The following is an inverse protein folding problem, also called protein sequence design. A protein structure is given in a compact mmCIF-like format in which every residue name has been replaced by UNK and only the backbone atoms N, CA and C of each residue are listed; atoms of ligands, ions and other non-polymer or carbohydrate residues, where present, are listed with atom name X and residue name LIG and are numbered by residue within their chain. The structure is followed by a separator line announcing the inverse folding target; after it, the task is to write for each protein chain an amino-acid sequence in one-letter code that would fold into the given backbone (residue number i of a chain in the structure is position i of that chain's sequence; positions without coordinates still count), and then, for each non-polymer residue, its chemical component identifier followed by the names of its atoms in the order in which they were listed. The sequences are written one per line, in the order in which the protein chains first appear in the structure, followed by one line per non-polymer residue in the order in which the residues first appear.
data_IF_742569039484
#
_entry.id   IF_742569039484
#
_cell.length_a   1.000
_cell.length_b   1.000
_cell.length_c   1.000
_cell.angle_alpha   90.00
_cell.angle_beta   90.00
_cell.angle_gamma   90.00
#
_symmetry.space_group_name_H-M   'P 1'
#
loop_
_entity.id
_entity.type
_entity.pdbx_description
1 polymer ?
#
# COMPACT_ATOMS: atom_id res chain seq x y z
N UNK A 1 16.46 -12.04 -10.39
CA UNK A 1 17.23 -11.14 -9.64
C UNK A 1 17.79 -9.54 -9.97
N UNK A 2 18.04 -9.74 -11.40
CA UNK A 2 18.96 -8.73 -11.70
C UNK A 2 17.76 -7.40 -12.35
N UNK A 3 16.50 -7.68 -12.23
CA UNK A 3 15.53 -6.59 -12.57
C UNK A 3 15.34 -5.93 -11.35
N UNK A 4 15.49 -6.54 -9.69
CA UNK A 4 15.60 -5.98 -8.50
C UNK A 4 16.40 -4.62 -8.32
N UNK A 5 17.70 -5.53 -8.58
CA UNK A 5 18.94 -4.60 -8.47
C UNK A 5 18.89 -3.20 -9.03
N UNK A 6 18.03 -3.05 -10.30
CA UNK A 6 18.04 -1.89 -11.07
C UNK A 6 16.85 -1.09 -10.74
N UNK A 7 15.90 -1.71 -9.97
CA UNK A 7 14.86 -0.71 -9.22
C UNK A 7 15.48 -0.05 -8.47
N UNK A 8 15.95 -0.98 -7.74
CA UNK A 8 16.67 -0.39 -6.24
C UNK A 8 17.95 0.66 -6.60
N UNK A 9 18.77 0.37 -7.69
CA UNK A 9 19.72 1.67 -8.38
C UNK A 9 18.51 2.77 -8.68
N UNK A 10 18.01 2.81 -9.55
CA UNK A 10 16.96 3.66 -9.99
C UNK A 10 16.47 4.68 -9.14
N UNK A 11 15.87 4.20 -7.73
CA UNK A 11 15.41 4.49 -6.14
C UNK A 11 16.06 5.30 -5.92
N UNK A 12 17.47 4.48 -5.47
CA UNK A 12 18.93 5.33 -5.08
C UNK A 12 19.48 6.57 -4.96
N UNK A 13 19.67 6.49 -6.94
CA UNK A 13 19.73 7.70 -7.68
C UNK A 13 19.37 9.04 -7.02
N UNK A 14 17.93 9.18 -6.93
CA UNK A 14 17.34 10.26 -6.88
C UNK A 14 17.93 10.74 -4.96
N UNK A 15 17.84 10.19 -4.52
CA UNK A 15 18.56 10.07 -3.32
C UNK A 15 20.61 10.76 -2.97
N UNK A 16 20.84 10.16 -3.71
CA UNK A 16 22.33 10.47 -3.81
C UNK A 16 22.47 11.70 -4.76
N UNK A 17 21.94 12.06 -5.49
CA UNK A 17 21.91 13.16 -6.43
C UNK A 17 21.67 14.57 -5.87
N UNK A 18 20.37 14.83 -5.17
CA UNK A 18 19.93 15.35 -4.53
C UNK A 18 20.34 15.66 -3.00
N UNK A 19 21.44 15.24 -2.35
CA UNK A 19 21.69 14.96 -0.84
C UNK A 19 23.19 16.26 -1.25
N UNK A 20 23.57 16.57 -2.34
CA UNK A 20 24.21 17.87 -3.02
C UNK A 20 23.25 19.60 -2.64
N UNK A 21 22.13 19.10 -2.90
CA UNK A 21 20.99 20.68 -2.93
C UNK A 21 20.86 21.27 -1.72
N UNK A 22 20.80 20.71 -0.46
CA UNK A 22 20.39 21.14 0.78
C UNK A 22 21.34 21.52 1.81
N UNK A 23 22.27 22.76 1.91
CA UNK A 23 22.21 23.26 2.80
C UNK A 23 21.73 23.73 3.82
N UNK A 24 21.45 22.97 4.93
CA UNK A 24 20.70 23.32 6.37
C UNK A 24 19.77 24.63 6.20
N UNK A 25 18.39 24.31 6.12
CA UNK A 25 17.55 24.96 6.55
C UNK A 25 17.05 25.04 8.09
N UNK A 26 18.31 25.81 8.60
CA UNK A 26 18.13 25.88 10.57
C UNK A 26 16.68 26.18 11.04
N UNK A 27 15.75 25.50 10.42
CA UNK A 27 14.16 26.38 11.12
C UNK A 27 13.32 24.66 10.62
N UNK A 28 14.24 23.56 9.92
CA UNK A 28 13.40 22.48 10.01
C UNK A 28 13.01 22.18 11.18
N UNK A 29 11.69 21.03 11.52
CA UNK A 29 10.75 20.91 12.43
C UNK A 29 11.86 19.87 12.84
N UNK A 30 11.29 19.47 13.76
CA UNK A 30 12.51 18.20 14.53
C UNK A 30 11.00 16.96 14.28
N UNK A 31 10.28 17.18 14.26
CA UNK A 31 9.56 15.94 14.63
C UNK A 31 7.28 16.53 13.60
N UNK A 32 6.64 15.97 13.14
CA UNK A 32 5.17 15.86 12.67
C UNK A 32 4.46 15.24 12.91
N UNK A 33 3.32 15.41 13.58
CA UNK A 33 2.37 14.48 13.61
C UNK A 33 1.04 14.76 12.34
N UNK A 34 0.31 14.14 12.02
CA UNK A 34 -0.69 14.13 11.21
C UNK A 34 -1.46 13.58 10.48
N UNK A 35 -3.04 13.60 10.27
CA UNK A 35 -3.96 12.79 9.74
C UNK A 35 -3.64 12.62 8.60
N UNK A 36 -4.24 11.70 7.94
CA UNK A 36 -4.22 11.24 6.48
C UNK A 36 -5.40 10.81 5.89
N UNK A 37 -6.00 11.01 5.44
CA UNK A 37 -7.37 10.50 4.20
C UNK A 37 -7.03 10.48 3.05
N UNK A 38 -7.33 9.49 2.05
CA UNK A 38 -7.06 8.83 0.80
C UNK A 38 -7.75 8.17 0.65
N UNK A 39 -7.66 7.58 -1.04
CA UNK A 39 -7.72 6.47 -1.79
C UNK A 39 -6.79 5.45 -2.21
N UNK A 40 -6.79 3.87 -1.96
CA UNK A 40 -5.73 2.84 -1.94
C UNK A 40 -6.70 2.30 -3.40
N UNK A 41 -5.63 1.26 -3.93
CA UNK A 41 -5.88 0.14 -5.15
C UNK A 41 -5.15 -0.72 -4.76
N UNK A 42 -5.52 -1.85 -4.95
CA UNK A 42 -4.84 -2.87 -4.21
C UNK A 42 -5.60 -4.10 -4.86
N UNK A 43 -4.42 -4.77 -4.59
CA UNK A 43 -4.58 -6.02 -5.92
C UNK A 43 -4.29 -7.01 -5.36
N UNK A 44 -4.47 -8.32 -5.71
CA UNK A 44 -3.66 -9.94 -5.82
C UNK A 44 -2.56 -10.43 -6.87
N UNK A 45 -1.56 -10.73 -6.60
CA UNK A 45 -0.58 -11.57 -7.84
C UNK A 45 -1.50 -12.55 -8.14
N UNK A 46 -2.44 -12.80 -9.00
CA UNK A 46 -3.47 -14.01 -9.49
C UNK A 46 -4.20 -13.93 -10.74
N UNK A 47 -4.54 -15.12 -11.34
CA UNK A 47 -5.19 -14.84 -12.39
C UNK A 47 -6.25 -14.47 -12.19
N UNK A 48 -7.15 -13.08 -12.93
CA UNK A 48 -8.33 -12.97 -13.12
C UNK A 48 -8.75 -12.28 -11.78
N UNK A 49 -7.58 -11.64 -11.16
CA UNK A 49 -7.36 -10.42 -9.77
C UNK A 49 -7.62 -9.10 -10.74
N UNK A 50 -8.76 -8.00 -10.26
CA UNK A 50 -8.76 -7.19 -10.56
C UNK A 50 -8.75 -6.33 -9.30
N UNK A 51 -7.69 -5.02 -9.59
CA UNK A 51 -7.73 -4.06 -8.84
C UNK A 51 -9.67 -3.38 -8.22
N UNK A 52 -8.89 -3.41 -6.62
CA UNK A 52 -10.24 -3.06 -5.91
C UNK A 52 -9.61 -1.40 -5.51
N UNK A 53 -10.47 -0.44 -5.18
CA UNK A 53 -10.45 1.17 -5.12
C UNK A 53 -10.91 1.01 -3.54
N UNK A 54 -10.58 1.31 -2.65
CA UNK A 54 -10.93 1.50 -1.46
C UNK A 54 -10.33 3.07 -0.60
N UNK A 55 -11.01 2.90 0.56
CA UNK A 55 -10.78 4.05 1.37
C UNK A 55 -9.51 3.91 1.89
N UNK A 56 -8.48 4.78 2.62
CA UNK A 56 -7.66 4.53 3.41
C UNK A 56 -7.35 6.08 4.38
N UNK A 57 -7.13 5.74 5.53
CA UNK A 57 -7.44 7.06 6.83
C UNK A 57 -6.65 6.70 7.63
N UNK A 58 -5.19 7.83 8.32
CA UNK A 58 -4.55 7.38 9.39
C UNK A 58 -4.09 8.41 10.12
N UNK A 59 -2.74 8.26 10.70
CA UNK A 59 -2.09 9.03 11.74
C UNK A 59 -0.60 8.75 10.88
N UNK A 60 -0.46 9.70 10.85
CA UNK A 60 0.87 9.65 10.44
C UNK A 60 1.77 10.32 11.75
N UNK A 61 3.16 9.93 11.35
CA UNK A 61 4.76 10.15 12.15
C UNK A 61 5.76 10.61 11.65
N UNK A 62 6.43 11.86 11.37
CA UNK A 62 7.57 11.73 11.46
C UNK A 62 9.05 12.72 12.24
N UNK A 63 10.25 11.95 12.33
CA UNK A 63 10.86 12.56 13.44
C UNK A 63 12.03 12.47 12.63
N UNK A 64 12.88 13.71 12.82
CA UNK A 64 14.23 14.12 12.67
C UNK A 64 15.01 12.94 13.13
N UNK A 65 16.40 12.69 12.72
CA UNK A 65 16.94 11.45 12.68
C UNK A 65 18.37 11.89 12.79
N UNK A 66 18.94 12.89 11.83
CA UNK A 66 20.42 13.18 12.17
C UNK A 66 19.92 15.06 11.54
N UNK A 67 21.36 15.55 11.51
CA UNK A 67 21.94 16.64 11.45
C UNK A 67 21.54 17.15 9.32
N UNK A 68 21.07 16.53 8.87
CA UNK A 68 20.55 16.57 7.69
C UNK A 68 18.75 16.57 7.68
N UNK A 69 18.20 16.93 6.52
CA UNK A 69 17.00 16.89 6.23
C UNK A 69 16.04 15.52 6.18
N UNK A 70 17.05 14.61 7.19
CA UNK A 70 16.50 12.92 7.32
C UNK A 70 15.61 12.38 8.09
N UNK A 71 14.49 12.16 8.01
CA UNK A 71 13.24 11.81 8.99
C UNK A 71 13.14 10.19 8.83
N UNK A 72 12.67 9.62 10.26
CA UNK A 72 11.58 8.05 10.10
C UNK A 72 10.75 8.86 10.13
N UNK A 73 9.99 7.97 9.10
CA UNK A 73 8.30 8.05 9.62
C UNK A 73 7.63 6.49 9.82
N UNK A 74 6.55 6.95 10.24
CA UNK A 74 5.80 6.19 11.07
C UNK A 74 4.48 6.22 10.93
N UNK A 75 3.81 5.50 11.33
CA UNK A 75 2.58 6.39 11.37
C UNK A 75 1.24 4.65 11.57
N UNK A 76 0.11 4.95 11.72
CA UNK A 76 -1.09 3.74 12.09
C UNK A 76 -2.46 4.02 10.70
N UNK A 77 -2.53 3.48 9.82
CA UNK A 77 -3.51 3.61 8.91
C UNK A 77 -4.08 2.36 8.59
N UNK A 78 -5.44 2.90 8.85
CA UNK A 78 -6.46 1.37 7.82
C UNK A 78 -6.75 1.78 6.22
N UNK A 79 -6.18 0.69 5.90
CA UNK A 79 -6.79 0.46 4.51
C UNK A 79 -7.50 -1.19 4.06
N UNK A 80 -8.21 -1.57 3.51
CA UNK A 80 -9.10 -2.24 2.91
C UNK A 80 -8.00 -2.41 1.70
N UNK A 81 -7.20 -4.14 2.17
CA UNK A 81 -6.00 -4.54 1.18
C UNK A 81 -6.40 -5.96 0.21
N UNK A 82 -8.12 -5.31 -0.15
CA UNK A 82 -8.39 -6.91 -0.58
C UNK A 82 -8.70 -7.10 -2.03
N UNK A 83 -9.32 -7.40 -3.23
CA UNK A 83 -9.14 -7.73 -4.41
C UNK A 83 -10.72 -8.11 -5.08
N UNK A 84 -10.78 -7.76 -6.25
CA UNK A 84 -12.08 -7.84 -6.99
C UNK A 84 -11.46 -9.38 -7.83
N UNK A 85 -12.40 -10.18 -8.23
CA UNK A 85 -12.72 -11.47 -9.11
C UNK A 85 -13.27 -10.85 -10.06
N UNK A 86 -12.97 -11.37 -11.59
CA UNK A 86 -13.96 -11.32 -12.66
C UNK A 86 -14.05 -12.54 -13.24
N UNK A 87 -14.88 -12.87 -13.52
CA UNK A 87 -15.44 -14.00 -14.17
C UNK A 87 -15.17 -15.25 -13.91
N UNK A 88 -15.60 -15.76 -12.46
CA UNK A 88 -15.13 -17.08 -11.65
C UNK A 88 -15.96 -18.00 -12.39
N UNK A 89 -15.17 -18.58 -13.37
CA UNK A 89 -15.38 -19.87 -13.69
C UNK A 89 -15.28 -21.10 -12.94
N UNK A 90 -16.78 -21.74 -12.38
CA UNK A 90 -16.44 -22.78 -11.51
C UNK A 90 -16.11 -24.02 -12.06
N UNK A 91 -15.15 -24.64 -10.83
CA UNK A 91 -14.23 -25.60 -11.90
C UNK A 91 -15.67 -26.97 -12.04
N UNK A 92 -15.02 -27.30 -13.40
CA UNK A 92 -16.59 -28.23 -14.16
C UNK A 92 -16.83 -29.21 -13.38
N UNK A 93 -16.09 -29.49 -11.97
CA UNK A 93 -16.47 -31.05 -11.27
C UNK A 93 -17.21 -30.94 -10.49
N UNK A 94 -18.36 -29.96 -10.66
CA UNK A 94 -19.98 -29.62 -9.84
C UNK A 94 -20.56 -30.28 -10.73
N UNK A 95 -21.23 -31.35 -11.39
CA UNK A 95 -22.23 -31.59 -11.99
C UNK A 95 -23.48 -31.88 -10.76
N UNK A 96 -24.34 -30.78 -10.25
CA UNK A 96 -25.00 -30.94 -9.55
C UNK A 96 -26.30 -31.17 -10.33
N UNK A 97 -27.36 -32.58 -9.69
CA UNK A 97 -28.51 -32.85 -10.24
C UNK A 97 -28.99 -31.87 -10.41
N UNK A 98 -29.05 -30.98 -10.21
CA UNK A 98 -30.37 -29.76 -10.46
C UNK A 98 -29.95 -29.19 -11.54
N UNK A 99 -28.46 -29.05 -12.42
CA UNK A 99 -27.84 -28.60 -13.53
C UNK A 99 -27.13 -29.45 -14.12
N UNK A 100 -27.47 -29.90 -14.98
CA UNK A 100 -26.91 -31.30 -15.87
C UNK A 100 -26.00 -31.11 -16.95
N UNK A 101 -26.63 -29.55 -17.36
CA UNK A 101 -25.84 -28.78 -18.68
C UNK A 101 -24.93 -27.74 -18.30
N UNK A 102 -24.87 -27.72 -16.47
CA UNK A 102 -24.06 -26.93 -15.82
C UNK A 102 -24.72 -25.37 -15.90
N UNK A 103 -24.36 -25.24 -14.50
CA UNK A 103 -25.22 -23.59 -14.12
C UNK A 103 -24.56 -22.58 -15.82
N UNK A 104 -25.50 -21.30 -15.99
CA UNK A 104 -25.37 -20.79 -17.01
C UNK A 104 -23.74 -19.77 -16.27
N UNK A 105 -23.28 -19.47 -17.54
CA UNK A 105 -21.95 -18.66 -16.92
C UNK A 105 -22.42 -17.60 -15.97
N UNK A 106 -22.77 -17.26 -14.82
CA UNK A 106 -23.06 -16.24 -14.43
C UNK A 106 -21.64 -15.01 -14.13
N UNK A 107 -21.41 -14.12 -14.75
CA UNK A 107 -20.14 -13.61 -14.77
C UNK A 107 -20.38 -12.40 -13.49
N UNK A 108 -20.49 -12.86 -12.65
CA UNK A 108 -20.44 -11.98 -11.15
C UNK A 108 -18.80 -12.04 -11.07
N UNK A 109 -19.30 -10.46 -10.62
CA UNK A 109 -17.98 -10.42 -9.58
C UNK A 109 -18.18 -10.16 -8.29
N UNK A 110 -16.99 -10.99 -7.63
CA UNK A 110 -16.52 -11.23 -6.48
C UNK A 110 -15.62 -10.24 -6.27
N UNK A 111 -15.94 -9.84 -4.98
CA UNK A 111 -14.56 -8.67 -4.05
C UNK A 111 -14.66 -9.45 -2.85
N UNK A 112 -13.47 -9.35 -2.93
CA UNK A 112 -12.22 -10.20 -1.35
C UNK A 112 -12.01 -8.55 -0.65
N UNK A 113 -12.97 -8.65 0.45
CA UNK A 113 -12.10 -7.47 1.28
C UNK A 113 -11.71 -8.07 2.28
N UNK A 114 -10.20 -6.80 2.55
CA UNK A 114 -9.19 -7.76 3.52
C UNK A 114 -8.93 -5.88 4.43
N UNK A 115 -9.99 -6.02 4.97
CA UNK A 115 -9.88 -4.63 6.25
C UNK A 115 -8.06 -4.93 7.10
N UNK A 116 -7.46 -3.78 6.52
CA UNK A 116 -6.03 -4.04 7.41
C UNK A 116 -6.23 -2.97 8.04
N UNK A 117 -4.98 -2.85 9.37
CA UNK A 117 -4.23 -1.92 9.93
C UNK A 117 -2.72 -2.19 9.53
N UNK A 118 -2.44 -1.01 9.11
CA UNK A 118 -0.99 -0.88 8.31
C UNK A 118 -0.34 -0.15 9.13
N UNK A 119 1.11 -0.55 9.98
CA UNK A 119 1.91 0.30 10.37
C UNK A 119 3.40 0.47 9.75
N UNK A 120 3.64 1.37 8.89
CA UNK A 120 4.48 1.52 8.14
C UNK A 120 6.29 2.11 9.10
N UNK A 121 6.94 1.96 8.51
CA UNK A 121 8.47 2.45 9.37
C UNK A 121 9.76 2.23 8.28
N UNK A 122 10.09 3.98 7.89
CA UNK A 122 10.73 4.31 7.24
C UNK A 122 11.32 5.41 7.12
N UNK A 123 12.11 5.85 5.80
CA UNK A 123 12.79 6.88 6.58
C UNK A 123 12.53 7.78 4.81
N UNK A 124 12.32 9.21 4.97
CA UNK A 124 11.96 10.09 4.25
C UNK A 124 12.97 10.84 3.87
N UNK A 125 13.34 11.70 2.94
CA UNK A 125 14.46 12.58 2.72
C UNK A 125 13.64 14.04 2.21
N UNK A 126 13.71 15.14 3.01
CA UNK A 126 13.05 16.75 3.22
C UNK A 126 13.71 17.41 2.23
N UNK A 127 13.67 17.30 0.96
CA UNK A 127 13.60 18.67 0.06
C UNK A 127 12.96 19.46 -0.05
N UNK A 128 13.58 20.52 0.46
CA UNK A 128 13.02 22.11 0.43
C UNK A 128 13.29 22.80 -1.13
N UNK A 129 12.23 23.00 -1.66
CA UNK A 129 11.98 23.58 -2.87
C UNK A 129 11.81 25.00 -2.64
N UNK A 130 10.93 25.09 -1.72
CA UNK A 130 10.68 26.79 -1.44
C UNK A 130 10.76 26.52 0.26
N UNK A 131 10.39 27.91 0.86
CA UNK A 131 9.52 28.03 2.52
C UNK A 131 8.61 27.31 2.69
N UNK A 132 7.77 27.28 1.61
CA UNK A 132 6.62 26.46 2.04
C UNK A 132 5.97 24.98 1.46
N UNK A 133 7.50 25.17 0.15
CA UNK A 133 7.23 23.49 -0.27
C UNK A 133 8.24 22.56 -0.05
N UNK A 134 7.98 21.16 0.36
CA UNK A 134 9.35 20.46 1.02
C UNK A 134 8.39 19.29 -0.61
N UNK A 135 9.18 18.52 -0.81
CA UNK A 135 9.44 17.67 -1.12
C UNK A 135 9.80 16.21 -0.62
N UNK A 136 9.17 15.09 -0.31
CA UNK A 136 9.25 13.87 0.60
C UNK A 136 9.58 12.55 -0.06
N UNK A 137 10.81 12.02 -0.75
CA UNK A 137 10.92 10.79 -1.65
C UNK A 137 10.87 10.00 -0.04
N UNK A 138 10.22 8.95 -0.09
CA UNK A 138 10.05 8.00 1.39
C UNK A 138 10.01 6.62 0.95
N UNK A 139 10.81 5.80 1.72
CA UNK A 139 11.04 4.54 1.76
C UNK A 139 10.97 3.64 2.57
N UNK A 140 10.45 2.54 2.83
CA UNK A 140 11.17 1.61 4.01
C UNK A 140 9.69 -0.09 3.98
N UNK A 141 9.60 -0.36 5.08
CA UNK A 141 9.22 -1.45 5.53
C UNK A 141 7.36 -0.78 5.90
N UNK A 142 6.34 -1.90 5.71
CA UNK A 142 5.49 -2.14 6.37
C UNK A 142 4.98 -3.26 6.78
N UNK A 143 4.28 -3.59 8.37
CA UNK A 143 3.65 -4.47 8.84
C UNK A 143 2.01 -3.99 8.87
N UNK A 144 1.81 -5.11 8.24
CA UNK A 144 0.04 -4.79 8.21
C UNK A 144 -0.49 -6.15 8.81
N UNK A 145 -1.47 -5.78 9.57
CA UNK A 145 -2.45 -6.98 9.91
C UNK A 145 -4.05 -6.53 9.41
N UNK A 146 -4.23 -8.25 9.09
CA UNK A 146 -5.59 -7.56 8.43
C UNK A 146 -6.76 -8.88 9.37
N UNK A 147 -7.75 -7.60 9.42
CA UNK A 147 -8.52 -7.74 10.84
C UNK A 147 -9.76 -8.83 10.11
N UNK A 148 -9.83 -9.24 8.89
CA UNK A 148 -10.85 -9.65 8.07
C UNK A 148 -10.11 -11.06 7.52
N UNK A 149 -9.03 -11.35 7.89
CA UNK A 149 -8.40 -12.81 7.34
C UNK A 149 -7.08 -13.07 8.56
N UNK A 150 -7.60 -12.25 9.43
CA UNK A 150 -6.64 -12.24 10.74
C UNK A 150 -4.94 -12.89 10.14
N UNK A 151 -4.26 -12.10 9.14
CA UNK A 151 -3.13 -12.64 8.69
C UNK A 151 -2.06 -11.27 8.96
N UNK A 152 -1.23 -11.81 9.10
CA UNK A 152 -0.19 -10.28 9.42
C UNK A 152 0.77 -10.77 7.44
N UNK A 153 0.87 -9.29 6.64
CA UNK A 153 1.89 -8.70 6.37
C UNK A 153 2.88 -8.44 6.47
N UNK A 154 4.04 -8.62 5.62
CA UNK A 154 5.39 -7.85 5.80
C UNK A 154 5.68 -7.29 4.43
N UNK A 155 6.10 -6.23 4.32
CA UNK A 155 6.13 -5.52 2.39
C UNK A 155 7.23 -4.26 2.55
N UNK A 156 7.27 -3.98 0.94
CA UNK A 156 8.03 -2.73 0.85
C UNK A 156 7.50 -1.62 0.83
N UNK A 157 7.48 -0.60 0.87
CA UNK A 157 6.60 1.33 1.34
C UNK A 157 7.18 1.86 0.43
N UNK A 158 6.95 2.63 -0.53
CA UNK A 158 7.99 3.63 -1.45
C UNK A 158 6.66 4.71 -2.11
N UNK A 159 7.10 5.70 -2.35
CA UNK A 159 6.73 6.77 -2.46
C UNK A 159 7.63 8.17 -2.55
N UNK A 160 6.40 9.26 -3.15
CA UNK A 160 6.57 10.46 -2.73
C UNK A 160 5.90 11.25 -2.25
N UNK A 161 5.89 11.89 -0.98
CA UNK A 161 5.03 13.26 -0.33
C UNK A 161 5.76 14.56 -0.67
N UNK A 162 4.73 15.16 -0.83
CA UNK A 162 4.72 16.99 -0.80
C UNK A 162 4.17 17.66 0.32
N UNK A 163 4.49 18.74 0.78
CA UNK A 163 4.11 19.43 2.14
C UNK A 163 3.98 20.90 1.93
N UNK A 164 2.82 21.42 1.76
CA UNK A 164 2.64 22.69 1.37
C UNK A 164 2.14 23.83 2.76
N UNK A 165 3.07 24.04 4.00
CA UNK A 165 2.91 24.40 4.80
C UNK A 165 2.78 23.36 5.64
N UNK A 166 1.44 23.21 6.35
CA UNK A 166 0.49 22.36 7.39
C UNK A 166 0.00 21.46 6.20
N UNK A 167 0.02 21.67 5.09
CA UNK A 167 -1.03 20.58 4.54
C UNK A 167 -0.24 19.61 3.73
N UNK A 168 -0.43 18.50 3.23
CA UNK A 168 0.47 17.33 2.80
C UNK A 168 -0.18 16.18 2.40
N UNK A 169 0.27 16.05 0.95
CA UNK A 169 -0.01 14.72 0.15
C UNK A 169 0.78 13.55 -0.22
N UNK A 170 1.02 13.04 -0.51
CA UNK A 170 1.81 11.78 -1.12
C UNK A 170 0.68 10.99 -1.85
N UNK A 171 1.67 10.31 -2.58
CA UNK A 171 1.52 9.32 -3.65
C UNK A 171 2.68 7.99 -3.51
N UNK A 172 2.15 6.55 -3.16
CA UNK A 172 3.07 5.63 -2.90
C UNK A 172 2.42 4.26 -3.27
N UNK A 173 3.58 3.32 -3.46
CA UNK A 173 3.05 1.51 -3.63
C UNK A 173 3.40 1.02 -2.44
N UNK A 174 2.83 -0.17 -1.79
CA UNK A 174 3.04 -1.28 -0.95
C UNK A 174 3.65 -2.41 -1.98
N UNK A 175 4.24 -3.42 -1.56
CA UNK A 175 4.74 -4.41 -1.85
C UNK A 175 4.59 -5.49 -0.80
N UNK A 176 3.52 -6.20 -0.71
CA UNK A 176 3.76 -7.66 0.20
C UNK A 176 4.93 -8.45 0.06
N UNK A 177 5.57 -9.03 0.71
CA UNK A 177 6.51 -9.76 0.58
C UNK A 177 6.18 -11.33 1.16
N UNK A 178 5.25 -11.88 2.07
CA UNK A 178 4.78 -12.85 2.50
C UNK A 178 3.45 -12.90 1.44
N UNK A 179 3.78 -14.64 1.43
CA UNK A 179 2.59 -15.03 0.48
C UNK A 179 1.74 -15.36 1.45
N UNK A 180 0.49 -14.76 1.44
CA UNK A 180 -0.98 -15.03 1.69
C UNK A 180 -1.94 -15.92 0.89
N UNK A 181 -2.19 -17.08 2.01
CA UNK A 181 -3.30 -18.29 1.59
C UNK A 181 -4.77 -17.18 2.17
N UNK A 182 -5.54 -17.42 1.56
CA UNK A 182 -6.76 -16.89 1.56
C UNK A 182 -8.32 -17.90 1.04
N UNK A 183 -8.87 -17.94 2.21
CA UNK A 183 -10.27 -18.46 1.79
C UNK A 183 -11.68 -17.36 1.53
N UNK A 184 -12.08 -17.14 0.71
CA UNK A 184 -12.99 -16.76 0.04
C UNK A 184 -14.33 -17.07 -0.42
N UNK A 185 -15.22 -16.72 0.48
CA UNK A 185 -16.37 -17.16 0.50
C UNK A 185 -17.24 -16.81 -0.77
N UNK A 186 -17.47 -17.44 -1.53
CA UNK A 186 -18.29 -17.68 -2.93
C UNK A 186 -19.76 -17.47 -3.05
N UNK A 187 -20.52 -18.68 -2.16
CA UNK A 187 -21.54 -18.80 -1.75
C UNK A 187 -21.91 -19.49 -0.47
N UNK A 188 -22.90 -20.18 0.17
CA UNK A 188 -23.40 -20.65 1.72
C UNK A 188 -22.55 -21.64 1.48
N UNK A 189 -22.30 -22.75 0.84
CA UNK A 189 -21.69 -23.78 0.84
C UNK A 189 -20.03 -24.19 0.23
N UNK A 190 -19.09 -22.54 -0.34
CA UNK A 190 -18.32 -23.12 -0.88
C UNK A 190 -16.80 -22.08 -0.59
N UNK A 191 -16.05 -22.60 -0.04
CA UNK A 191 -15.12 -21.86 0.05
C UNK A 191 -13.98 -21.73 -0.49
N UNK A 192 -13.32 -20.72 -1.26
CA UNK A 192 -12.39 -20.95 -2.43
C UNK A 192 -11.34 -20.51 -1.89
N UNK A 193 -10.29 -21.52 -1.81
CA UNK A 193 -9.01 -21.76 -1.02
C UNK A 193 -8.23 -20.79 -2.63
N UNK A 194 -7.56 -19.40 -2.29
CA UNK A 194 -6.40 -18.74 -2.99
C UNK A 194 -5.18 -18.98 -2.40
N UNK A 195 -4.30 -20.18 -3.19
CA UNK A 195 -3.10 -19.69 -2.57
C UNK A 195 -1.69 -19.13 -3.07
N UNK A 196 -0.77 -19.09 -2.38
CA UNK A 196 0.49 -18.22 -2.37
C UNK A 196 0.43 -17.11 -2.58
N UNK A 197 -0.76 -15.81 -2.78
CA UNK A 197 -0.59 -14.92 -3.56
C UNK A 197 0.01 -13.89 -2.57
N UNK A 198 0.78 -12.87 -3.97
CA UNK A 198 1.26 -11.64 -3.07
C UNK A 198 0.24 -10.39 -2.99
N UNK A 199 0.11 -9.84 -1.78
CA UNK A 199 -0.40 -8.14 -2.35
C UNK A 199 0.75 -7.14 -2.93
N UNK A 200 -0.78 -6.14 -3.57
CA UNK A 200 0.30 -4.56 -4.29
C UNK A 200 -1.09 -4.01 -3.78
N UNK A 201 -0.80 -2.73 -3.51
CA UNK A 201 -1.38 -1.72 -3.33
C UNK A 201 -0.68 -0.28 -3.69
N UNK A 202 -1.31 0.73 -4.44
CA UNK A 202 -0.55 1.70 -4.71
C UNK A 202 -2.15 2.59 -3.62
N UNK A 203 -1.08 3.90 -3.59
CA UNK A 203 -2.53 5.11 -2.94
C UNK A 203 -1.84 5.97 -2.79
N UNK A 204 -2.91 7.11 -3.00
CA UNK A 204 -2.46 8.55 -2.86
C UNK A 204 -3.19 9.05 -1.64
N UNK A 205 -3.03 9.69 -0.34
CA UNK A 205 -3.79 10.88 0.16
C UNK A 205 -3.43 12.30 0.73
N UNK A 206 -4.09 12.64 1.06
CA UNK A 206 -4.09 14.17 1.35
C UNK A 206 -4.44 14.24 2.87
N UNK A 207 -3.39 15.57 3.72
CA UNK A 207 -3.30 15.86 5.49
C UNK A 207 -3.08 16.73 5.47
N UNK A 208 -3.20 16.59 6.77
CA UNK A 208 -2.61 17.78 7.93
C UNK A 208 -1.95 17.50 8.59
N UNK A 209 -0.65 18.50 9.11
CA UNK A 209 0.29 18.51 9.51
C UNK A 209 0.01 19.24 10.80
N UNK A 210 -0.05 19.03 12.12
CA UNK A 210 -0.37 19.63 13.67
C UNK A 210 1.33 20.94 14.09
#
# INVERSE_FOLDING_TARGET
MKKIYFLFLLLAMPVLCFAQFNAANKNAVKSHIGVRAGIGISTYNLDDSRALVTPLVGLAFDYKIASIPLYFDSGVYYMDLGTGFRDFKYPYHMVSTQYPNGRPEDKTTHTLHNHSLMIPAGVSYHLYLSNKIVLQPFSGIYLSYGITNEKIDLGLREGVGMSFGKFYTNFGVNFGLIRQTGKVKVDYDYDIVVEKCLQSSAFLSIGYNF
#
